data_IF_175787047603
#
_entry.id   IF_175787047603
#
_cell.length_a   1.000
_cell.length_b   1.000
_cell.length_c   1.000
_cell.angle_alpha   90.00
_cell.angle_beta   90.00
_cell.angle_gamma   90.00
#
_symmetry.space_group_name_H-M   'P 1'
#
loop_
_entity.id
_entity.type
_entity.pdbx_description
1 polymer ?
#
# COMPACT_ATOMS: atom_id res chain seq x y z
N UNK A 1 0.88 49.05 5.17
CA UNK A 1 -0.89 48.79 4.90
C UNK A 1 -1.13 47.64 4.41
N UNK A 2 -1.32 46.11 5.35
CA UNK A 2 -1.71 45.18 5.13
C UNK A 2 -2.77 44.67 6.56
N UNK A 3 -3.75 45.83 7.10
CA UNK A 3 -4.99 45.76 8.01
C UNK A 3 -6.00 45.53 7.13
N UNK A 4 -6.76 44.39 7.48
CA UNK A 4 -8.52 44.45 7.16
C UNK A 4 -9.02 44.46 6.01
N UNK A 5 -8.21 42.96 5.23
CA UNK A 5 -8.84 41.97 4.49
C UNK A 5 -8.92 41.24 5.06
N UNK A 6 -10.16 40.17 5.53
CA UNK A 6 -10.09 39.09 6.11
C UNK A 6 -9.63 37.90 4.97
N UNK A 7 -8.70 37.45 5.11
CA UNK A 7 -8.37 36.65 3.92
C UNK A 7 -9.08 36.04 2.98
N UNK A 8 -9.33 36.55 1.87
CA UNK A 8 -10.00 35.85 0.64
C UNK A 8 -9.86 34.69 0.24
N UNK A 9 -8.44 34.08 0.51
CA UNK A 9 -7.84 32.76 0.81
C UNK A 9 -8.63 31.69 1.65
N UNK A 10 -9.50 31.92 2.88
CA UNK A 10 -9.73 31.33 3.42
C UNK A 10 -10.99 30.61 3.28
N UNK A 11 -10.94 29.00 3.23
CA UNK A 11 -12.39 28.10 2.77
C UNK A 11 -13.54 28.91 3.80
N UNK A 12 -14.77 28.95 3.18
CA UNK A 12 -16.01 29.34 3.62
C UNK A 12 -16.04 28.62 4.31
N UNK A 13 -16.80 28.95 5.85
CA UNK A 13 -17.79 27.97 6.78
C UNK A 13 -19.11 27.13 6.27
N UNK A 14 -18.82 25.38 5.94
CA UNK A 14 -20.18 25.27 5.45
C UNK A 14 -20.01 24.49 4.27
N UNK A 15 -18.61 24.70 3.14
CA UNK A 15 -18.50 24.32 2.33
C UNK A 15 -18.54 22.82 2.18
N UNK A 16 -19.03 22.33 1.34
CA UNK A 16 -19.33 20.58 1.57
C UNK A 16 -17.87 19.68 0.86
N UNK A 17 -16.48 20.29 1.79
CA UNK A 17 -15.20 19.87 1.36
C UNK A 17 -15.07 18.54 0.43
N UNK A 18 -15.72 17.51 1.41
CA UNK A 18 -15.86 15.85 1.71
C UNK A 18 -16.39 15.38 -0.53
N UNK A 19 -17.43 16.41 -0.45
CA UNK A 19 -17.89 15.50 -1.78
C UNK A 19 -17.41 16.67 -3.06
N UNK A 20 -16.56 17.82 -2.30
CA UNK A 20 -15.97 18.18 -4.16
C UNK A 20 -14.40 17.75 -4.02
N UNK A 21 -14.01 17.01 -2.51
CA UNK A 21 -12.88 16.15 -2.75
C UNK A 21 -12.95 15.17 -3.65
N UNK A 22 -13.89 14.17 -3.37
CA UNK A 22 -14.33 13.15 -4.11
C UNK A 22 -14.69 12.86 -5.32
N UNK A 23 -15.53 14.05 -5.92
CA UNK A 23 -15.87 14.48 -7.28
C UNK A 23 -14.23 14.93 -7.62
N UNK A 24 -13.15 15.68 -7.20
CA UNK A 24 -11.99 16.15 -8.11
C UNK A 24 -10.95 14.61 -7.81
N UNK A 25 -11.52 13.86 -7.22
CA UNK A 25 -10.22 12.64 -7.28
C UNK A 25 -10.75 11.56 -8.17
N UNK A 26 -12.24 11.39 -7.92
CA UNK A 26 -13.03 11.06 -8.97
C UNK A 26 -12.94 11.17 -10.89
N UNK A 27 -13.35 12.04 -10.82
CA UNK A 27 -13.65 12.67 -12.37
C UNK A 27 -12.41 12.15 -13.42
N UNK A 28 -11.21 12.38 -12.69
CA UNK A 28 -9.96 11.92 -13.48
C UNK A 28 -10.32 10.24 -14.12
N UNK A 29 -10.17 9.72 -12.94
CA UNK A 29 -10.31 8.35 -12.84
C UNK A 29 -10.88 7.37 -14.30
N UNK A 30 -12.06 8.61 -15.09
CA UNK A 30 -12.64 8.11 -16.40
C UNK A 30 -11.49 8.02 -17.24
N UNK A 31 -10.59 9.08 -17.49
CA UNK A 31 -9.49 9.57 -18.78
C UNK A 31 -8.25 8.50 -17.99
N UNK A 32 -8.13 8.29 -16.57
CA UNK A 32 -6.94 6.94 -16.49
C UNK A 32 -7.05 5.61 -17.10
N UNK A 33 -8.72 5.58 -17.51
CA UNK A 33 -8.67 4.14 -18.26
C UNK A 33 -8.08 4.05 -19.66
N UNK A 34 -7.72 5.58 -20.23
CA UNK A 34 -7.22 4.88 -21.72
C UNK A 34 -6.01 5.13 -21.67
N UNK A 35 -5.13 5.74 -21.05
CA UNK A 35 -3.82 5.96 -20.72
C UNK A 35 -2.72 4.69 -20.67
N UNK A 36 -3.53 3.98 -20.30
CA UNK A 36 -2.51 2.81 -19.31
C UNK A 36 -2.00 1.50 -20.67
N UNK A 37 -2.37 2.43 -21.68
CA UNK A 37 -1.59 1.03 -22.87
C UNK A 37 -0.21 1.77 -23.64
N UNK A 38 0.14 2.87 -23.46
CA UNK A 38 1.10 3.36 -24.08
C UNK A 38 2.78 3.04 -23.48
N UNK A 39 3.02 2.81 -22.13
CA UNK A 39 4.12 2.51 -21.60
C UNK A 39 5.15 1.53 -21.61
N UNK A 40 5.04 0.90 -23.19
CA UNK A 40 6.20 0.00 -23.73
C UNK A 40 7.30 0.72 -23.83
N UNK A 41 8.59 0.38 -23.08
CA UNK A 41 10.07 0.57 -23.30
C UNK A 41 10.90 0.87 -22.15
N UNK A 42 10.79 1.19 -20.82
CA UNK A 42 11.53 1.51 -19.67
C UNK A 42 11.48 0.42 -18.90
N UNK A 43 12.81 -0.35 -18.71
CA UNK A 43 13.31 -1.24 -17.81
C UNK A 43 12.93 -0.79 -16.22
N UNK A 44 12.09 -0.35 -16.09
CA UNK A 44 11.82 0.24 -14.61
C UNK A 44 10.03 -0.53 -14.00
N UNK A 45 9.47 -1.47 -15.07
CA UNK A 45 8.13 -1.48 -15.32
C UNK A 45 7.91 -2.62 -13.98
N UNK A 46 8.05 -1.91 -12.70
CA UNK A 46 7.83 -3.08 -11.35
C UNK A 46 6.75 -2.98 -10.63
N UNK A 47 6.10 -1.23 -11.27
CA UNK A 47 4.98 -1.21 -10.73
C UNK A 47 3.64 -1.21 -11.34
N UNK A 48 2.27 -1.77 -10.92
CA UNK A 48 1.14 -1.56 -11.09
C UNK A 48 1.14 0.71 -11.26
N UNK A 49 0.80 0.81 -12.51
CA UNK A 49 0.37 2.16 -12.55
C UNK A 49 -1.20 2.36 -13.19
N UNK A 50 -1.55 3.57 -13.06
CA UNK A 50 -2.65 4.23 -13.59
C UNK A 50 -3.87 3.75 -12.60
N UNK A 51 -5.15 3.49 -13.21
CA UNK A 51 -6.10 3.30 -12.23
C UNK A 51 -6.79 2.23 -11.55
N UNK A 52 -5.90 0.95 -11.88
CA UNK A 52 -6.06 -0.26 -11.24
C UNK A 52 -5.18 -0.04 -9.42
N UNK A 53 -4.32 0.82 -9.68
CA UNK A 53 -3.56 0.79 -8.93
C UNK A 53 -4.05 2.17 -7.76
N UNK A 54 -5.11 3.47 -8.07
CA UNK A 54 -5.86 3.82 -7.62
C UNK A 54 -6.90 3.62 -6.98
N UNK A 55 -7.53 2.42 -7.31
CA UNK A 55 -8.20 1.28 -6.68
C UNK A 55 -7.95 0.59 -5.75
N UNK A 56 -6.63 0.33 -5.69
CA UNK A 56 -5.87 -0.84 -4.86
C UNK A 56 -5.69 -0.01 -3.55
N UNK A 57 -5.23 1.49 -3.79
CA UNK A 57 -5.08 2.62 -2.68
C UNK A 57 -6.71 2.70 -1.94
N UNK A 58 -7.47 2.90 -2.69
CA UNK A 58 -8.57 3.58 -2.10
C UNK A 58 -9.46 2.38 -1.35
N UNK A 59 -9.37 1.02 -1.80
CA UNK A 59 -9.71 -0.33 -1.56
C UNK A 59 -8.85 -0.55 -0.14
N UNK A 60 -7.83 -0.04 0.43
CA UNK A 60 -6.87 -0.19 1.17
C UNK A 60 -6.62 -1.86 1.39
N UNK A 61 -6.37 -2.60 -0.03
CA UNK A 61 -6.04 -3.35 -0.24
C UNK A 61 -4.83 -4.41 1.10
N UNK A 62 -4.56 -5.42 1.61
CA UNK A 62 -3.66 -5.19 2.32
C UNK A 62 -2.65 -5.74 2.18
N UNK A 63 -2.47 -6.58 0.65
CA UNK A 63 -1.41 -7.02 -0.19
C UNK A 63 -1.56 -6.03 -1.62
N UNK A 64 -0.29 -5.44 -1.79
CA UNK A 64 -0.68 -4.57 -3.57
C UNK A 64 -0.18 -6.02 -4.57
N UNK A 65 -0.49 -5.31 -5.58
CA UNK A 65 -0.09 -5.92 -6.79
C UNK A 65 1.11 -5.98 -6.86
N UNK A 66 1.96 -4.91 -6.98
CA UNK A 66 3.22 -4.90 -7.20
C UNK A 66 4.07 -3.87 -6.44
N UNK A 67 4.24 -4.56 -4.80
CA UNK A 67 4.97 -4.19 -3.98
C UNK A 67 6.51 -3.39 -4.56
N UNK A 68 7.18 -2.49 -4.26
CA UNK A 68 8.26 -1.13 -4.50
C UNK A 68 8.75 -0.81 -3.24
N UNK A 69 9.86 -1.25 -2.92
CA UNK A 69 10.81 -0.44 -2.07
C UNK A 69 11.92 -0.32 -2.17
N UNK A 70 11.72 1.75 -2.48
CA UNK A 70 13.54 2.03 -2.37
C UNK A 70 13.99 2.13 -1.71
N UNK A 71 15.56 1.50 -1.28
CA UNK A 71 15.91 1.25 -0.45
C UNK A 71 17.03 2.39 -0.90
N UNK A 72 17.43 3.78 0.52
CA UNK A 72 18.56 4.48 0.18
C UNK A 72 20.07 4.21 0.59
N UNK A 73 21.19 4.62 0.42
CA UNK A 73 21.85 4.11 0.77
C UNK A 73 22.77 5.50 2.00
N UNK A 74 23.46 4.59 2.68
CA UNK A 74 24.24 5.97 3.79
C UNK A 74 25.04 7.03 2.34
N UNK A 75 25.35 8.41 3.06
CA UNK A 75 26.29 9.14 2.59
C UNK A 75 27.92 8.23 2.33
N UNK A 76 28.23 8.01 3.28
CA UNK A 76 29.77 7.01 2.77
C UNK A 76 29.72 5.86 1.52
N UNK A 77 28.16 5.72 1.17
CA UNK A 77 28.20 4.39 -0.08
C UNK A 77 27.11 4.88 -1.25
N UNK A 78 26.64 6.11 -0.85
CA UNK A 78 25.65 6.72 -1.67
C UNK A 78 26.18 7.02 -3.45
N UNK A 79 27.53 7.26 -3.01
CA UNK A 79 27.74 7.88 -4.51
C UNK A 79 29.11 6.40 -5.27
N UNK A 80 29.40 5.47 -4.80
CA UNK A 80 30.31 4.42 -4.90
C UNK A 80 29.51 3.08 -5.29
N UNK A 81 29.58 3.26 -6.66
CA UNK A 81 28.67 1.82 -8.04
C UNK A 81 29.39 1.01 -7.13
N UNK A 82 30.42 0.41 -6.92
CA UNK A 82 30.79 -1.35 -6.44
C UNK A 82 30.42 -1.20 -5.27
N UNK A 83 30.45 -0.74 -3.97
CA UNK A 83 29.88 -1.18 -3.03
C UNK A 83 28.92 -0.99 -2.60
N UNK A 84 27.56 0.02 -3.92
CA UNK A 84 26.36 -0.02 -3.81
C UNK A 84 26.04 -1.85 -4.80
N UNK A 85 26.48 -1.93 -5.59
CA UNK A 85 26.41 -3.22 -6.41
C UNK A 85 26.78 -4.11 -5.51
N UNK A 86 27.68 -4.15 -4.69
CA UNK A 86 27.83 -5.59 -3.44
C UNK A 86 26.94 -5.80 -2.59
N UNK A 87 26.48 -4.40 -1.90
CA UNK A 87 25.25 -4.44 -1.15
C UNK A 87 23.68 -4.62 -1.60
N UNK A 88 23.59 -4.55 -2.93
CA UNK A 88 22.50 -4.93 -3.54
C UNK A 88 22.42 -6.27 -3.62
N UNK A 89 23.68 -7.00 -3.99
CA UNK A 89 23.95 -8.95 -4.38
C UNK A 89 23.58 -9.16 -2.77
N UNK A 90 24.06 -8.81 -1.94
CA UNK A 90 23.91 -9.31 -0.34
C UNK A 90 22.30 -8.72 0.05
N UNK A 91 21.28 -8.22 -0.58
CA UNK A 91 20.14 -8.30 -0.02
C UNK A 91 19.27 -8.93 -1.13
N UNK A 92 19.88 -8.89 -2.69
CA UNK A 92 19.04 -9.68 -3.33
C UNK A 92 18.62 -11.27 -2.75
N UNK A 93 17.15 -11.42 -2.79
CA UNK A 93 16.89 -12.85 -2.65
C UNK A 93 17.12 -13.73 -3.51
N UNK A 94 17.58 -14.88 -3.31
CA UNK A 94 18.15 -15.68 -3.97
C UNK A 94 17.18 -16.92 -3.41
N UNK A 95 16.15 -17.55 -3.97
CA UNK A 95 15.10 -18.96 -3.50
C UNK A 95 16.21 -19.94 -4.37
N UNK A 96 16.11 -21.22 -3.74
CA UNK A 96 16.18 -22.61 -4.18
C UNK A 96 15.65 -22.78 -5.64
N UNK A 97 14.25 -22.14 -5.68
CA UNK A 97 13.89 -22.24 -7.03
C UNK A 97 14.54 -21.50 -8.05
N UNK A 98 15.56 -20.35 -7.80
CA UNK A 98 16.05 -19.62 -8.85
C UNK A 98 17.18 -20.49 -9.07
N UNK A 99 18.13 -21.30 -8.07
CA UNK A 99 19.29 -22.18 -8.66
C UNK A 99 19.12 -23.07 -9.19
N UNK A 100 18.01 -24.06 -9.03
CA UNK A 100 17.58 -25.24 -8.99
C UNK A 100 17.31 -25.46 -10.68
N UNK A 101 18.35 -26.21 -11.25
CA UNK A 101 17.82 -26.72 -12.60
C UNK A 101 16.62 -28.23 -12.84
N UNK A 102 16.62 -28.92 -11.83
CA UNK A 102 16.33 -29.56 -11.91
C UNK A 102 15.96 -30.72 -10.12
N UNK A 103 14.69 -30.81 -9.81
CA UNK A 103 14.31 -31.46 -8.63
C UNK A 103 13.89 -33.00 -8.83
N UNK A 104 14.64 -34.24 -8.56
CA UNK A 104 14.75 -35.27 -8.69
C UNK A 104 14.09 -36.04 -7.22
N UNK A 105 12.58 -36.21 -7.39
CA UNK A 105 12.16 -36.68 -6.06
C UNK A 105 12.26 -38.43 -6.17
N UNK A 106 13.03 -39.41 -5.44
CA UNK A 106 13.82 -40.22 -5.64
C UNK A 106 12.75 -41.29 -3.86
N UNK A 107 11.39 -41.67 -4.08
CA UNK A 107 10.61 -42.31 -3.67
C UNK A 107 11.03 -43.22 -2.81
N UNK A 108 11.75 -44.05 -3.60
CA UNK A 108 12.17 -45.49 -3.15
C UNK A 108 13.06 -45.35 -2.05
N UNK A 109 13.94 -44.28 -1.65
CA UNK A 109 15.31 -43.99 -1.16
C UNK A 109 14.96 -43.20 0.16
N UNK A 110 13.62 -42.89 -0.54
CA UNK A 110 13.42 -41.45 0.76
C UNK A 110 14.49 -40.04 0.50
N UNK A 111 14.86 -39.59 -0.65
CA UNK A 111 15.83 -38.73 -0.69
C UNK A 111 15.54 -37.71 -2.04
N UNK A 112 15.41 -36.69 -1.69
CA UNK A 112 15.36 -35.29 -2.84
C UNK A 112 17.01 -35.18 -3.48
N UNK A 113 17.03 -34.86 -4.69
CA UNK A 113 17.93 -34.97 -5.38
C UNK A 113 18.05 -33.95 -6.11
N UNK A 114 18.67 -32.46 -5.99
CA UNK A 114 18.76 -31.15 -6.58
C UNK A 114 19.98 -30.86 -7.21
N UNK A 115 19.64 -30.67 -8.51
CA UNK A 115 20.84 -29.99 -9.17
C UNK A 115 20.62 -29.07 -9.21
N UNK A 116 21.82 -28.05 -9.05
CA UNK A 116 21.90 -27.03 -9.37
C UNK A 116 22.95 -26.38 -10.37
N UNK A 117 22.47 -25.17 -11.20
CA UNK A 117 22.91 -24.31 -12.20
C UNK A 117 24.12 -23.55 -11.33
N UNK A 118 25.02 -24.53 -12.52
CA UNK A 118 26.85 -23.57 -12.22
C UNK A 118 26.80 -22.06 -12.61
N UNK A 119 25.83 -21.92 -13.60
CA UNK A 119 26.04 -20.40 -14.46
C UNK A 119 25.07 -19.39 -13.12
N UNK A 120 24.43 -19.73 -12.62
CA UNK A 120 23.41 -18.72 -11.40
C UNK A 120 24.04 -19.04 -10.04
N UNK A 121 24.62 -20.74 -9.48
CA UNK A 121 25.77 -19.88 -8.74
C UNK A 121 26.88 -18.73 -8.70
N UNK A 122 27.38 -18.92 -10.44
CA UNK A 122 28.68 -17.75 -10.61
C UNK A 122 27.50 -16.56 -10.35
N UNK A 123 26.69 -16.40 -10.93
CA UNK A 123 25.87 -15.04 -11.21
C UNK A 123 26.15 -14.68 -9.79
N UNK A 124 25.59 -15.28 -8.57
CA UNK A 124 24.86 -14.68 -7.48
C UNK A 124 26.28 -14.90 -6.41
N UNK A 125 27.64 -15.32 -6.58
CA UNK A 125 29.10 -15.55 -6.11
C UNK A 125 28.52 -16.21 -5.00
N UNK A 126 27.88 -17.53 -5.07
CA UNK A 126 27.14 -18.59 -3.99
C UNK A 126 28.32 -20.24 -4.21
N UNK A 127 28.84 -20.58 -3.37
CA UNK A 127 29.71 -21.88 -3.32
C UNK A 127 28.08 -22.79 -3.05
N UNK A 128 28.51 -24.19 -3.43
CA UNK A 128 27.85 -25.11 -3.00
C UNK A 128 27.65 -25.41 -1.36
N UNK A 129 28.91 -25.30 -0.78
CA UNK A 129 28.70 -25.13 0.88
C UNK A 129 28.10 -24.50 1.21
N UNK A 130 27.92 -22.76 0.85
CA UNK A 130 27.11 -22.23 1.52
C UNK A 130 25.69 -22.67 1.55
N UNK A 131 25.64 -23.36 0.45
CA UNK A 131 24.01 -23.65 0.13
C UNK A 131 23.79 -24.74 1.26
N UNK A 132 24.31 -25.99 1.33
CA UNK A 132 24.74 -27.56 2.34
C UNK A 132 24.55 -26.28 3.75
N UNK A 133 25.54 -26.07 3.91
CA UNK A 133 25.23 -25.20 5.18
C UNK A 133 23.88 -24.49 5.93
N UNK A 134 23.21 -23.72 4.63
CA UNK A 134 21.75 -22.79 5.31
C UNK A 134 20.73 -24.60 4.94
N UNK A 135 20.90 -25.28 4.14
CA UNK A 135 19.68 -26.47 4.47
C UNK A 135 20.09 -27.42 5.25
N UNK A 136 21.23 -27.47 6.21
CA UNK A 136 21.74 -28.38 6.98
C UNK A 136 20.63 -27.26 8.53
N UNK A 137 21.24 -25.99 8.56
CA UNK A 137 21.02 -25.42 9.64
C UNK A 137 19.09 -25.05 9.84
N UNK A 138 18.76 -25.01 8.43
CA UNK A 138 16.85 -24.75 8.55
C UNK A 138 16.77 -25.89 8.76
N UNK A 139 16.92 -26.83 7.79
CA UNK A 139 15.95 -28.55 8.41
C UNK A 139 16.85 -29.48 8.86
N UNK A 140 17.82 -28.98 9.08
CA UNK A 140 18.03 -30.51 10.34
C UNK A 140 17.91 -31.55 9.73
N UNK A 141 18.68 -31.75 8.61
CA UNK A 141 18.82 -33.18 7.26
C UNK A 141 19.67 -33.78 7.04
N UNK A 142 19.86 -35.15 7.25
CA UNK A 142 21.45 -34.88 6.67
C UNK A 142 21.39 -34.97 5.15
N UNK A 143 22.47 -33.54 4.74
CA UNK A 143 22.89 -33.69 3.03
C UNK A 143 24.12 -34.31 2.61
N UNK A 144 24.01 -34.45 1.59
CA UNK A 144 25.26 -35.06 0.71
C UNK A 144 25.82 -33.82 -0.04
N UNK A 145 26.58 -33.31 0.00
CA UNK A 145 27.05 -32.18 -1.48
C UNK A 145 27.85 -33.19 -2.04
N UNK A 146 27.52 -33.32 -3.29
CA UNK A 146 28.66 -33.57 -4.81
C UNK A 146 28.95 -32.80 -5.54
N UNK A 147 30.28 -32.42 -6.66
CA UNK A 147 30.17 -31.14 -7.08
C UNK A 147 28.45 -30.28 -7.87
N UNK A 148 27.83 -31.25 -8.28
CA UNK A 148 26.71 -30.33 -9.05
C UNK A 148 25.53 -30.72 -8.16
N UNK A 149 25.41 -31.51 -6.90
CA UNK A 149 24.48 -32.09 -6.38
C UNK A 149 24.30 -32.09 -5.24
N UNK A 150 22.84 -31.63 -4.70
CA UNK A 150 22.64 -31.84 -3.10
C UNK A 150 21.57 -32.69 -3.03
N UNK A 151 21.98 -33.86 -2.36
CA UNK A 151 21.14 -35.06 -1.99
C UNK A 151 20.76 -34.65 -0.69
N UNK A 152 19.29 -34.41 -0.26
CA UNK A 152 18.50 -34.34 1.13
C UNK A 152 17.90 -36.10 1.49
N UNK A 153 18.62 -36.37 2.29
CA UNK A 153 17.89 -37.78 2.90
C UNK A 153 16.69 -37.06 3.80
N UNK A 154 15.73 -37.83 3.76
CA UNK A 154 14.36 -37.89 4.37
C UNK A 154 14.17 -39.14 5.39
N UNK A 155 14.07 -38.88 6.87
CA UNK A 155 13.83 -40.00 7.74
C UNK A 155 12.42 -40.69 7.18
N UNK A 156 11.09 -40.15 6.77
CA UNK A 156 9.90 -40.66 6.35
C UNK A 156 9.70 -40.55 5.01
N UNK A 157 9.37 -42.23 4.24
CA UNK A 157 9.53 -42.43 2.94
C UNK A 157 7.67 -42.25 2.83
N UNK A 158 7.37 -41.57 2.73
CA UNK A 158 5.54 -40.88 2.83
C UNK A 158 6.04 -40.05 1.66
N UNK A 159 5.44 -40.81 0.19
CA UNK A 159 5.44 -40.03 -0.92
C UNK A 159 4.96 -38.33 -0.95
N UNK A 160 3.12 -38.01 0.02
CA UNK A 160 3.39 -36.78 0.20
C UNK A 160 4.18 -36.14 1.48
N UNK A 161 4.63 -36.49 2.16
CA UNK A 161 5.68 -35.90 2.83
C UNK A 161 7.06 -35.61 2.05
N UNK A 162 7.40 -36.36 1.29
CA UNK A 162 8.64 -35.96 0.23
C UNK A 162 8.03 -34.72 -0.45
N UNK A 163 6.94 -34.93 -1.14
CA UNK A 163 6.35 -33.65 -1.85
C UNK A 163 6.11 -32.28 -1.18
N UNK A 164 5.77 -32.38 -0.10
CA UNK A 164 5.51 -31.18 1.10
C UNK A 164 7.05 -30.72 1.16
N UNK A 165 7.81 -31.60 1.47
CA UNK A 165 9.26 -31.43 1.72
C UNK A 165 10.17 -30.61 0.34
N UNK A 166 10.04 -31.22 -0.64
CA UNK A 166 10.59 -30.39 -2.12
C UNK A 166 10.07 -29.45 -1.90
N UNK A 167 8.32 -29.16 -1.88
CA UNK A 167 7.81 -27.54 -1.99
C UNK A 167 8.72 -26.89 -1.07
N UNK A 168 8.28 -27.20 0.11
CA UNK A 168 9.45 -26.47 1.28
C UNK A 168 10.85 -25.82 0.94
N UNK A 169 11.81 -26.87 0.63
CA UNK A 169 13.18 -26.46 0.40
C UNK A 169 12.92 -25.73 -1.30
N UNK A 170 12.17 -25.86 -2.14
CA UNK A 170 12.42 -24.70 -3.50
C UNK A 170 11.83 -23.25 -2.88
N UNK A 171 11.43 -23.49 -1.95
CA UNK A 171 10.50 -22.01 -1.23
C UNK A 171 11.53 -21.39 -0.20
N UNK A 172 12.32 -21.94 0.04
CA UNK A 172 13.91 -21.56 0.85
C UNK A 172 14.30 -20.83 0.21
N UNK A 173 14.67 -19.39 1.55
CA UNK A 173 15.94 -18.53 1.00
C UNK A 173 17.13 -18.65 1.22
N UNK A 174 18.32 -18.94 0.53
CA UNK A 174 19.47 -19.60 0.82
C UNK A 174 20.23 -18.44 0.62
N UNK A 175 20.19 -17.22 0.16
CA UNK A 175 21.06 -15.82 0.73
C UNK A 175 20.18 -14.54 0.48
N UNK A 176 20.79 -13.36 1.02
CA UNK A 176 19.83 -12.32 0.76
C UNK A 176 18.76 -12.32 1.77
N UNK A 177 17.82 -11.19 1.72
CA UNK A 177 17.03 -10.24 3.00
C UNK A 177 15.97 -11.60 2.29
N UNK A 178 15.15 -12.35 3.68
CA UNK A 178 13.99 -12.95 3.00
C UNK A 178 12.82 -11.76 2.43
N UNK A 179 11.90 -12.14 1.57
CA UNK A 179 10.73 -10.74 1.21
C UNK A 179 11.76 -10.11 0.62
N UNK A 180 12.86 -9.47 0.39
CA UNK A 180 13.32 -8.49 -0.63
C UNK A 180 13.02 -8.72 -1.97
N UNK A 181 12.80 -9.96 -2.74
CA UNK A 181 13.17 -10.11 -4.09
C UNK A 181 14.13 -9.93 -4.73
N UNK A 182 13.86 -9.31 -6.11
CA UNK A 182 14.72 -9.13 -6.73
C UNK A 182 15.07 -7.71 -6.35
N UNK A 183 16.90 -7.60 -6.11
CA UNK A 183 17.44 -5.71 -6.53
C UNK A 183 17.30 -5.58 -7.24
N UNK A 184 17.35 -4.27 -7.76
CA UNK A 184 18.10 -3.74 -9.06
C UNK A 184 18.75 -2.34 -8.56
N UNK A 185 20.22 -1.68 -8.92
CA UNK A 185 20.75 -0.39 -8.55
C UNK A 185 20.37 0.02 -9.69
N UNK A 186 19.59 1.43 -9.32
CA UNK A 186 19.15 2.34 -10.14
C UNK A 186 20.18 3.53 -9.47
N UNK A 187 20.41 4.82 -10.37
CA UNK A 187 20.93 5.69 -10.20
C UNK A 187 19.49 6.83 -9.90
N UNK A 188 19.89 7.81 -9.14
CA UNK A 188 18.98 9.03 -9.62
C UNK A 188 19.63 10.08 -10.64
N UNK A 189 18.25 10.51 -11.04
CA UNK A 189 18.94 11.42 -12.34
C UNK A 189 18.99 12.91 -12.12
N UNK A 190 18.61 13.06 -10.60
CA UNK A 190 18.55 15.10 -10.22
C UNK A 190 19.90 14.65 -9.01
N UNK A 191 20.23 13.73 -8.49
CA UNK A 191 20.78 13.90 -7.30
C UNK A 191 22.51 12.92 -7.46
N UNK A 192 22.18 12.24 -8.62
CA UNK A 192 23.31 11.03 -9.07
C UNK A 192 23.63 10.27 -7.59
N UNK A 193 22.91 9.96 -6.75
CA UNK A 193 22.70 8.96 -5.52
C UNK A 193 22.32 8.25 -6.54
N UNK A 194 23.17 6.46 -5.91
CA UNK A 194 22.54 5.56 -6.25
C UNK A 194 21.45 4.61 -5.26
N UNK A 195 20.52 4.30 -5.40
CA UNK A 195 19.44 3.84 -4.55
C UNK A 195 19.14 2.04 -4.80
N UNK A 196 18.55 1.47 -3.84
CA UNK A 196 18.39 0.02 -4.74
C UNK A 196 16.91 -0.12 -4.80
N UNK A 197 15.81 -0.53 -5.59
CA UNK A 197 15.39 -0.74 -6.10
C UNK A 197 14.93 -2.32 -5.79
N UNK A 198 13.16 -2.90 -5.05
CA UNK A 198 13.05 -3.99 -4.82
C UNK A 198 11.85 -4.37 -5.00
N UNK A 199 11.72 -5.71 -5.69
CA UNK A 199 10.61 -5.87 -6.25
C UNK A 199 8.97 -6.41 -5.13
N UNK A 200 9.95 -6.46 -4.08
CA UNK A 200 8.98 -6.61 -2.71
C UNK A 200 9.07 -5.76 -1.38
N UNK A 201 7.86 -6.30 -0.55
CA UNK A 201 7.61 -5.36 0.76
C UNK A 201 8.33 -6.07 1.87
N UNK A 202 9.34 -6.18 2.25
CA UNK A 202 9.48 -6.36 3.52
C UNK A 202 10.53 -5.83 4.62
N UNK A 203 10.35 -4.57 4.85
CA UNK A 203 10.93 -3.56 5.37
C UNK A 203 11.92 -3.90 7.07
N UNK A 204 11.40 -4.73 7.88
CA UNK A 204 11.93 -5.57 8.76
C UNK A 204 13.18 -5.67 8.98
N UNK A 205 13.76 -6.20 7.99
CA UNK A 205 15.61 -7.00 7.83
C UNK A 205 16.16 -5.24 6.91
N UNK A 206 15.48 -4.71 5.79
CA UNK A 206 16.43 -3.91 5.57
C UNK A 206 16.78 -2.84 6.57
N UNK A 207 15.71 -2.54 7.65
CA UNK A 207 16.07 -1.59 9.10
C UNK A 207 17.00 -2.11 9.57
N UNK A 208 17.75 -3.23 10.04
CA UNK A 208 18.78 -3.85 10.67
C UNK A 208 20.43 -4.10 9.88
N UNK A 209 19.77 -3.25 8.77
CA UNK A 209 21.42 -3.23 8.14
C UNK A 209 22.15 -1.86 8.12
N UNK A 210 23.13 -1.48 8.41
CA UNK A 210 23.96 -0.70 9.31
C UNK A 210 24.55 0.50 7.97
N UNK A 211 24.49 -0.39 6.77
CA UNK A 211 24.50 0.65 5.38
C UNK A 211 23.55 1.39 4.91
N UNK A 212 22.43 0.78 5.27
CA UNK A 212 20.97 1.40 4.30
C UNK A 212 20.39 2.64 5.19
N UNK A 213 20.13 3.88 4.43
CA UNK A 213 19.55 5.09 5.31
C UNK A 213 18.11 4.71 5.46
N UNK A 214 18.13 4.19 7.01
CA UNK A 214 16.63 4.30 7.79
C UNK A 214 15.77 5.54 7.48
N UNK A 215 16.37 6.70 7.58
CA UNK A 215 15.51 7.93 7.68
C UNK A 215 14.75 8.43 5.93
N UNK A 216 15.62 7.38 4.76
CA UNK A 216 14.55 7.71 3.59
C UNK A 216 14.56 6.70 2.96
N UNK A 217 14.27 5.24 3.59
CA UNK A 217 13.80 4.07 3.41
C UNK A 217 12.01 4.75 2.83
N UNK A 218 11.72 3.62 1.09
CA UNK A 218 9.89 4.16 1.05
C UNK A 218 9.79 2.79 0.20
N UNK A 219 8.30 2.71 1.05
CA UNK A 219 7.67 1.54 0.25
C UNK A 219 6.60 2.26 -0.19
N UNK A 220 5.99 1.31 -0.97
CA UNK A 220 4.33 1.86 -1.70
C UNK A 220 3.19 0.99 -0.82
N UNK A 221 4.11 -0.42 -0.50
CA UNK A 221 3.12 -0.86 0.68
C UNK A 221 2.25 -0.08 1.62
N UNK A 222 0.97 0.44 1.92
CA UNK A 222 0.69 1.43 2.96
C UNK A 222 0.41 0.42 4.44
N UNK A 223 0.52 -0.51 4.26
CA UNK A 223 0.08 -1.73 5.37
C UNK A 223 1.27 -1.81 6.08
N UNK A 224 2.54 -1.88 5.07
CA UNK A 224 3.80 -2.46 5.70
C UNK A 224 4.18 -0.93 6.69
N UNK A 225 4.26 0.28 5.96
CA UNK A 225 4.55 1.08 6.21
C UNK A 225 3.96 1.57 7.72
N UNK A 226 2.19 1.19 7.80
CA UNK A 226 1.56 1.24 8.72
C UNK A 226 2.22 0.05 10.01
N UNK A 227 2.99 -1.14 9.71
CA UNK A 227 3.07 -1.75 10.31
C UNK A 227 4.71 -1.65 11.26
N UNK A 228 5.71 -0.38 10.53
CA UNK A 228 6.66 -0.41 10.85
C UNK A 228 7.20 0.73 11.38
N UNK A 229 6.50 1.66 10.82
CA UNK A 229 6.30 3.10 11.39
C UNK A 229 5.38 4.11 11.81
N UNK A 230 4.31 2.91 11.52
CA UNK A 230 3.13 4.04 12.03
C UNK A 230 2.03 4.49 11.12
N UNK A 231 0.61 4.84 11.72
CA UNK A 231 -0.36 5.08 11.55
C UNK A 231 0.09 6.80 10.16
N UNK A 232 0.53 7.43 10.99
CA UNK A 232 0.98 8.51 10.51
C UNK A 232 1.78 8.64 9.25
N UNK A 233 2.44 7.25 9.19
CA UNK A 233 3.96 7.23 8.00
C UNK A 233 3.07 6.50 6.90
N UNK A 234 2.03 5.62 7.20
CA UNK A 234 0.87 5.05 6.35
C UNK A 234 0.09 6.44 5.83
N UNK A 235 -0.29 7.35 6.59
CA UNK A 235 -1.32 8.44 6.32
C UNK A 235 -0.36 9.40 4.77
N UNK A 236 0.83 9.48 5.77
CA UNK A 236 1.41 10.07 4.58
C UNK A 236 2.28 9.53 2.77
N UNK A 237 2.23 7.83 3.10
CA UNK A 237 2.53 6.82 1.75
C UNK A 237 1.22 6.76 1.00
N UNK A 238 0.35 7.12 1.99
CA UNK A 238 -1.33 6.90 1.02
C UNK A 238 -1.60 8.06 0.21
N UNK A 239 -1.05 9.55 0.75
CA UNK A 239 -1.45 10.65 0.29
C UNK A 239 -0.02 10.44 -0.98
N UNK A 240 0.80 10.12 -0.28
CA UNK A 240 2.05 10.14 -1.67
C UNK A 240 2.27 9.45 -2.77
N UNK A 241 1.37 8.35 -2.71
CA UNK A 241 1.13 6.65 -3.59
C UNK A 241 0.08 7.59 -4.59
N UNK A 242 -0.98 8.36 -4.04
CA UNK A 242 -2.25 8.52 -4.69
C UNK A 242 -2.09 10.15 -5.42
N UNK A 243 -0.84 10.89 -5.50
CA UNK A 243 -0.61 11.94 -5.96
C UNK A 243 0.63 11.41 -6.69
N UNK A 244 1.34 10.44 -6.41
CA UNK A 244 2.31 9.85 -7.91
C UNK A 244 1.65 8.91 -8.43
N UNK A 245 0.26 8.24 -8.31
CA UNK A 245 -0.39 7.92 -9.42
C UNK A 245 -1.19 8.45 -10.29
N UNK A 246 -1.54 10.55 -9.72
CA UNK A 246 -2.37 11.05 -10.73
C UNK A 246 -1.48 11.17 -11.56
N UNK A 247 -0.02 12.21 -10.98
CA UNK A 247 0.82 12.81 -11.90
C UNK A 247 1.82 12.25 -12.71
N UNK A 248 1.94 11.11 -12.71
CA UNK A 248 2.07 9.87 -13.65
C UNK A 248 1.51 9.78 -14.65
N UNK A 249 -0.07 10.43 -14.78
CA UNK A 249 -0.72 10.48 -15.81
C UNK A 249 -1.01 11.69 -16.56
N UNK A 250 -0.38 12.84 -15.78
CA UNK A 250 -0.01 13.95 -16.36
C UNK A 250 -1.41 14.73 -15.42
N UNK A 251 -2.03 13.95 -14.91
CA UNK A 251 -3.37 14.69 -13.99
C UNK A 251 -2.94 15.55 -12.63
N UNK A 252 -3.01 16.66 -12.76
CA UNK A 252 -3.01 17.61 -11.44
C UNK A 252 -3.99 18.15 -10.96
N UNK A 253 -4.12 16.90 -9.44
CA UNK A 253 -5.31 16.83 -8.27
C UNK A 253 -4.47 18.35 -7.20
N UNK A 254 -5.39 18.94 -6.29
CA UNK A 254 -4.93 19.43 -5.56
C UNK A 254 -4.51 18.70 -4.00
N UNK A 255 -3.42 18.79 -3.67
CA UNK A 255 -2.99 17.99 -2.40
C UNK A 255 -4.23 18.04 -0.94
N UNK A 256 -4.72 19.45 -1.06
CA UNK A 256 -5.87 19.41 0.16
C UNK A 256 -6.66 18.40 -0.07
N UNK A 257 -7.09 18.13 -1.43
CA UNK A 257 -8.42 16.72 -1.49
C UNK A 257 -8.05 15.25 -1.27
N UNK A 258 -7.02 15.05 -1.72
CA UNK A 258 -5.68 13.81 -1.56
C UNK A 258 -5.88 13.88 0.23
N UNK A 259 -4.87 14.60 0.94
CA UNK A 259 -4.68 15.05 2.42
C UNK A 259 -5.76 14.53 3.02
N UNK A 260 -7.34 15.11 2.69
CA UNK A 260 -8.64 15.11 3.47
C UNK A 260 -8.74 13.53 3.31
N UNK A 261 -8.75 12.85 1.75
CA UNK A 261 -8.99 11.41 1.88
C UNK A 261 -7.96 10.66 2.92
N UNK A 262 -6.49 10.56 2.39
CA UNK A 262 -5.92 10.04 3.74
C UNK A 262 -6.41 10.36 5.14
N UNK A 263 -6.69 11.44 5.44
CA UNK A 263 -6.93 11.83 7.15
C UNK A 263 -8.32 10.66 7.72
N UNK A 264 -9.33 10.93 6.37
CA UNK A 264 -10.63 9.91 6.48
C UNK A 264 -10.16 9.09 6.50
N UNK A 265 -9.18 8.10 5.80
CA UNK A 265 -9.17 6.80 5.68
C UNK A 265 -7.85 6.15 6.80
N UNK A 266 -7.68 7.32 7.71
CA UNK A 266 -6.93 6.73 8.59
C UNK A 266 -6.89 7.11 10.28
N UNK A 267 -8.50 8.53 10.29
CA UNK A 267 -8.75 8.65 11.48
C UNK A 267 -8.64 8.27 12.55
N UNK A 268 -9.09 6.64 12.51
CA UNK A 268 -9.23 5.73 13.97
C UNK A 268 -7.97 4.89 14.27
N UNK A 269 -7.26 5.10 13.78
CA UNK A 269 -5.53 5.00 13.79
C UNK A 269 -5.30 3.55 13.16
N UNK A 270 -6.79 3.02 12.31
CA UNK A 270 -6.31 1.99 11.66
C UNK A 270 -6.54 2.34 10.58
N UNK A 271 -6.36 1.66 8.97
CA UNK A 271 -6.02 2.37 7.60
C UNK A 271 -7.48 1.30 7.25
N UNK A 272 -8.45 2.37 6.65
CA UNK A 272 -10.16 2.16 6.52
C UNK A 272 -10.21 1.99 4.68
N UNK A 273 -11.26 1.35 4.26
CA UNK A 273 -11.64 1.10 2.77
C UNK A 273 -12.50 2.42 2.44
N UNK A 274 -12.84 2.73 2.00
CA UNK A 274 -13.99 4.04 1.68
C UNK A 274 -14.86 3.12 1.64
N UNK A 275 -15.15 2.01 1.18
CA UNK A 275 -16.33 1.42 1.02
C UNK A 275 -17.09 0.64 1.91
N UNK A 276 -18.15 -0.18 1.58
CA UNK A 276 -18.97 -0.64 2.77
C UNK A 276 -17.82 -1.64 4.03
N UNK A 277 -16.70 -1.96 3.81
CA UNK A 277 -16.47 -3.00 5.02
C UNK A 277 -15.42 -1.50 5.51
N UNK A 278 -15.54 -0.10 5.05
CA UNK A 278 -14.49 1.23 6.45
C UNK A 278 -15.85 1.97 6.06
N UNK A 279 -15.05 3.05 5.75
CA UNK A 279 -15.97 4.24 5.91
C UNK A 279 -17.32 4.40 5.81
N UNK A 280 -17.67 3.93 5.03
CA UNK A 280 -19.02 3.73 4.88
C UNK A 280 -19.78 3.16 5.81
N UNK A 281 -19.47 1.44 5.74
CA UNK A 281 -20.15 0.58 6.99
C UNK A 281 -19.86 1.07 8.22
N UNK A 282 -19.07 2.04 8.55
CA UNK A 282 -18.67 2.42 9.89
C UNK A 282 -19.64 3.52 10.51
N UNK A 283 -20.14 4.44 9.31
CA UNK A 283 -21.31 5.27 9.57
C UNK A 283 -22.21 4.66 10.79
N UNK A 284 -22.61 6.09 11.46
CA UNK A 284 -23.36 6.31 12.77
C UNK A 284 -24.56 5.28 12.41
N UNK A 285 -25.60 6.25 11.13
CA UNK A 285 -26.72 6.28 11.16
C UNK A 285 -26.80 5.21 10.54
N UNK A 286 -28.24 4.43 10.53
CA UNK A 286 -28.71 3.18 9.87
C UNK A 286 -29.22 3.80 8.29
N UNK A 287 -29.84 4.87 8.35
CA UNK A 287 -30.23 5.22 7.02
C UNK A 287 -28.95 5.53 5.80
N UNK A 288 -27.69 6.28 6.67
CA UNK A 288 -26.63 6.64 5.04
C UNK A 288 -25.85 5.30 5.23
N UNK A 289 -25.88 4.05 6.05
CA UNK A 289 -25.32 3.00 5.45
C UNK A 289 -26.37 2.22 4.75
N UNK A 290 -27.70 1.72 4.98
CA UNK A 290 -28.59 1.13 3.91
C UNK A 290 -28.76 1.94 2.62
N UNK A 291 -28.35 2.98 2.37
CA UNK A 291 -28.18 4.12 1.60
C UNK A 291 -27.15 3.53 0.52
N UNK A 292 -26.31 3.05 0.67
CA UNK A 292 -25.22 3.16 0.49
C UNK A 292 -25.10 1.83 -0.04
N UNK A 293 -25.16 0.64 0.10
CA UNK A 293 -25.14 -0.75 0.04
C UNK A 293 -25.89 -1.57 0.90
N UNK A 294 -26.41 -2.97 1.17
CA UNK A 294 -26.69 -4.20 2.33
C UNK A 294 -28.07 -3.58 2.58
N UNK A 295 -28.68 -2.72 2.07
CA UNK A 295 -29.79 -1.78 2.71
C UNK A 295 -30.91 -3.24 3.62
N UNK A 296 -31.28 -4.57 3.35
CA UNK A 296 -32.38 -5.19 4.00
C UNK A 296 -31.61 -5.58 5.48
N UNK A 297 -30.23 -5.83 5.21
CA UNK A 297 -29.63 -6.54 6.36
C UNK A 297 -29.33 -5.35 7.49
N UNK A 298 -28.49 -3.95 7.33
CA UNK A 298 -28.96 -2.92 8.05
C UNK A 298 -30.02 -2.89 8.58
N UNK A 299 -31.07 -2.62 7.88
CA UNK A 299 -32.25 -2.24 8.39
C UNK A 299 -32.61 -3.72 9.28
N UNK A 300 -32.82 -4.95 9.09
CA UNK A 300 -32.77 -5.74 9.80
C UNK A 300 -32.30 -5.78 10.92
N UNK A 301 -31.08 -5.55 11.11
CA UNK A 301 -29.85 -5.63 12.18
C UNK A 301 -30.58 -4.51 13.01
N UNK A 302 -30.87 -3.01 12.42
CA UNK A 302 -31.01 -2.25 13.47
C UNK A 302 -32.36 -2.39 14.38
N UNK A 303 -33.20 -2.98 13.33
CA UNK A 303 -34.66 -3.52 14.27
C UNK A 303 -34.54 -4.47 15.17
N UNK A 304 -33.69 -5.32 15.00
CA UNK A 304 -33.04 -6.60 16.19
C UNK A 304 -32.52 -5.82 17.59
N UNK A 305 -31.37 -4.97 16.86
CA UNK A 305 -30.73 -4.31 18.42
C UNK A 305 -31.45 -3.34 18.51
N UNK A 306 -32.58 -2.69 18.40
CA UNK A 306 -32.97 -1.54 18.68
C UNK A 306 -32.16 -0.13 18.62
N UNK A 307 -31.68 -0.11 17.40
CA UNK A 307 -30.27 1.17 17.02
C UNK A 307 -31.62 2.60 16.53
N UNK A 308 -31.00 2.95 16.62
CA UNK A 308 -31.38 4.64 17.23
C UNK A 308 -30.96 5.57 16.36
N UNK A 309 -31.13 6.13 15.15
CA UNK A 309 -30.34 7.02 14.29
C UNK A 309 -31.24 8.70 14.22
N UNK A 310 -29.84 9.13 14.46
CA UNK A 310 -30.64 10.79 14.73
C UNK A 310 -30.57 11.82 13.55
N UNK A 311 -30.46 11.12 12.25
CA UNK A 311 -30.63 11.86 11.05
C UNK A 311 -29.82 13.38 11.01
N UNK A 312 -28.39 13.27 11.42
CA UNK A 312 -27.67 14.42 11.16
C UNK A 312 -27.03 14.46 10.18
N UNK A 313 -26.38 13.73 9.45
CA UNK A 313 -26.08 13.24 8.21
C UNK A 313 -26.80 14.24 6.88
N UNK A 314 -26.23 14.12 5.71
CA UNK A 314 -26.81 14.51 4.33
C UNK A 314 -28.05 13.60 3.68
N UNK A 315 -27.56 12.14 3.71
CA UNK A 315 -27.87 11.36 3.09
C UNK A 315 -29.64 11.08 4.32
N UNK A 316 -29.83 10.99 5.12
CA UNK A 316 -30.60 10.41 5.96
C UNK A 316 -31.72 11.89 5.77
N UNK A 317 -30.85 13.41 5.91
CA UNK A 317 -31.55 14.98 5.86
C UNK A 317 -32.55 14.91 4.64
N UNK A 318 -31.51 14.03 3.34
CA UNK A 318 -32.29 13.97 2.16
C UNK A 318 -33.47 12.96 2.16
N UNK A 319 -33.25 11.87 2.69
CA UNK A 319 -34.61 10.53 2.57
C UNK A 319 -35.57 11.01 3.52
N UNK A 320 -35.24 11.82 4.36
CA UNK A 320 -36.72 12.25 4.97
C UNK A 320 -37.11 13.66 4.52
N UNK A 321 -36.64 14.42 3.64
CA UNK A 321 -37.03 15.70 3.65
C UNK A 321 -37.10 16.68 4.26
N UNK A 322 -35.92 16.33 4.74
CA UNK A 322 -35.03 17.82 5.81
C UNK A 322 -34.24 18.28 5.48
N UNK A 323 -33.77 19.45 5.42
CA UNK A 323 -32.62 20.38 4.94
C UNK A 323 -31.82 19.97 5.83
N UNK A 324 -30.31 19.63 4.62
CA UNK A 324 -29.04 19.33 4.71
C UNK A 324 -28.43 20.03 5.85
N UNK A 325 -27.92 19.68 6.82
CA UNK A 325 -26.96 20.75 7.74
C UNK A 325 -25.37 21.46 6.90
N UNK A 326 -25.65 21.49 5.85
CA UNK A 326 -24.24 21.90 4.76
C UNK A 326 -24.66 23.11 3.50
N UNK A 327 -23.64 23.74 3.40
CA UNK A 327 -24.43 25.08 3.45
C UNK A 327 -25.41 25.96 3.69
N UNK A 328 -25.84 26.27 2.64
CA UNK A 328 -27.17 27.66 2.98
C UNK A 328 -27.64 26.92 4.72
N UNK A 329 -28.05 25.56 4.50
CA UNK A 329 -28.30 25.13 5.63
C UNK A 329 -28.25 24.78 6.61
N UNK A 330 -26.40 25.71 7.28
CA UNK A 330 -26.03 25.83 8.10
C UNK A 330 -26.41 26.83 8.47
N UNK A 331 -26.76 28.05 7.96
CA UNK A 331 -26.94 29.48 8.35
C UNK A 331 -28.20 29.75 9.21
N UNK A 332 -28.34 30.03 10.47
CA UNK A 332 -29.60 30.46 11.28
C UNK A 332 -29.55 31.84 11.05
N UNK A 333 -30.94 31.90 10.47
CA UNK A 333 -31.23 33.53 10.52
C UNK A 333 -31.96 34.11 12.08
N UNK A 334 -31.73 35.19 12.38
CA UNK A 334 -32.26 35.74 13.62
C UNK A 334 -33.10 37.23 13.08
N UNK A 335 -33.83 38.03 13.21
CA UNK A 335 -34.13 38.96 13.15
C UNK A 335 -34.31 39.79 14.73
N UNK A 336 -33.73 40.50 14.84
CA UNK A 336 -33.96 42.08 16.01
C UNK A 336 -35.27 42.19 16.49
N UNK A 337 -35.89 41.91 17.35
CA UNK A 337 -37.27 42.28 17.35
C UNK A 337 -37.91 44.09 16.51
N UNK A 338 -36.86 44.65 16.99
CA UNK A 338 -36.80 46.14 17.46
C UNK A 338 -36.92 46.51 15.59
N UNK A 339 -36.36 45.69 14.70
CA UNK A 339 -35.97 45.78 13.39
C UNK A 339 -37.62 45.16 12.82
N UNK A 340 -37.95 44.36 13.62
CA UNK A 340 -39.31 43.52 13.11
C UNK A 340 -40.31 44.67 12.85
N UNK A 341 -40.23 45.37 13.95
CA UNK A 341 -41.37 46.42 14.62
C UNK A 341 -41.31 47.84 13.11
N UNK A 342 -40.20 48.16 12.59
CA UNK A 342 -39.90 49.07 11.62
C UNK A 342 -40.38 48.81 10.45
N UNK A 343 -40.12 47.06 9.61
CA UNK A 343 -41.00 46.61 8.72
C UNK A 343 -42.41 46.77 8.70
N UNK A 344 -42.80 46.33 10.16
CA UNK A 344 -44.60 46.28 10.19
C UNK A 344 -45.09 47.76 10.09
N UNK A 345 -44.05 48.70 10.22
CA UNK A 345 -44.79 50.36 9.97
C UNK A 345 -44.77 50.62 8.79
N UNK A 346 -43.35 50.01 7.94
CA UNK A 346 -43.36 50.53 6.29
C UNK A 346 -44.17 49.63 5.69
N UNK A 347 -45.16 48.51 6.08
CA UNK A 347 -45.87 48.00 5.73
C UNK A 347 -47.82 48.35 5.72
N UNK A 348 -48.18 49.30 6.29
CA UNK A 348 -49.01 49.87 6.76
C UNK A 348 -49.58 51.32 5.88
N UNK A 349 -48.02 52.39 5.25
CA UNK A 349 -48.33 52.99 4.77
C UNK A 349 -47.98 52.24 2.71
#
# INVERSE_FOLDING_TARGET
>A
MVKENKNPNLVHAGEPVGVVAAQSIGEPGTQMIISSFHLAGMASQMATAGLPRMIELIDARKKPASPLTSVYLKDKIKNNFEKASELARKLNEVKMSSITKHLIENFGKGSIIIILDTQRLEAYDLTVKSVESRINKLLKLDTESNEKRITVHLHKKDIKFIREMAMKIMNLTISGVEGAGTCVLQQDDKTGEYYILTDKSNLGPFLEIDEVDKSRIYTNDVFEMYRVFGIEAARNTLANEILLTLSQQGISVSPRHILLLADAMTYSGEIKNVGRHGLTGEKKSVFARAAYEETVKHLINAAAFGEVDMMKGVTESILVGKQIALGTGRVKLTIKKEDLAKISKKSKE
#
